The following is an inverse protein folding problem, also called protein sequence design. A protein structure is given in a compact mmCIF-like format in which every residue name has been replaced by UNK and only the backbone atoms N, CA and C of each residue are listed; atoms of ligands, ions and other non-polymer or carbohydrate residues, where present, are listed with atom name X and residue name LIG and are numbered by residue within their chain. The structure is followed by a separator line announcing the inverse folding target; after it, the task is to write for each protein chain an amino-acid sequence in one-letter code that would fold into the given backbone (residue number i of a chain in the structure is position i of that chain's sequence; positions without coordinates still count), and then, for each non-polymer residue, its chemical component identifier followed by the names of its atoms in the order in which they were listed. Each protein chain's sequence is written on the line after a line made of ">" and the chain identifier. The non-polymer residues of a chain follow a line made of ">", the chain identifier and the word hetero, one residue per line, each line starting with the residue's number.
data_IF_628408876444
#
_entry.id   IF_628408876444
#
_cell.length_a   1.000
_cell.length_b   1.000
_cell.length_c   1.000
_cell.angle_alpha   90.00
_cell.angle_beta   90.00
_cell.angle_gamma   90.00
#
_symmetry.space_group_name_H-M   'P 1'
#
loop_
_entity.id
_entity.type
_entity.pdbx_description
1 polymer ?
#
# COMPACT_ATOMS: atom_id res chain seq x y z
N UNK A 1 40.27 38.37 31.10
CA UNK A 1 38.77 37.97 30.74
C UNK A 1 38.58 37.45 29.46
N UNK A 2 38.82 36.41 29.37
CA UNK A 2 38.78 35.87 27.46
C UNK A 2 37.48 34.93 27.76
N UNK A 3 36.41 35.16 27.12
CA UNK A 3 35.18 34.21 26.78
C UNK A 3 35.03 33.18 25.80
N UNK A 4 35.48 32.31 26.00
CA UNK A 4 35.59 31.03 25.07
C UNK A 4 33.99 30.69 24.93
N UNK A 5 33.53 30.88 23.65
CA UNK A 5 31.68 30.43 23.41
C UNK A 5 32.45 28.97 22.51
N UNK A 6 31.86 28.17 23.13
CA UNK A 6 32.24 26.90 22.66
C UNK A 6 31.28 26.79 21.03
N UNK A 7 31.38 26.09 19.97
CA UNK A 7 30.33 25.71 19.03
C UNK A 7 29.82 25.11 19.97
N UNK A 8 28.20 24.76 19.63
CA UNK A 8 27.32 23.64 19.68
C UNK A 8 27.48 22.91 18.79
N UNK A 9 27.69 21.88 18.91
CA UNK A 9 27.70 20.68 17.85
C UNK A 9 26.49 20.15 17.63
N UNK A 10 25.93 20.85 16.97
CA UNK A 10 24.29 20.49 16.13
C UNK A 10 24.56 18.91 15.76
N UNK A 11 24.80 17.35 16.54
CA UNK A 11 24.71 16.34 16.14
C UNK A 11 23.63 16.49 14.84
N UNK A 12 23.87 16.00 13.68
CA UNK A 12 23.01 15.59 12.93
C UNK A 12 22.67 14.25 13.04
N UNK A 13 21.29 14.56 13.87
CA UNK A 13 20.41 13.34 13.84
C UNK A 13 19.80 12.81 12.79
N UNK A 14 20.69 11.56 11.68
CA UNK A 14 20.31 11.25 10.36
C UNK A 14 18.86 10.95 10.99
N UNK A 15 17.86 11.62 10.48
CA UNK A 15 16.79 10.75 10.08
C UNK A 15 16.75 9.94 8.84
N UNK A 16 17.18 8.91 9.64
CA UNK A 16 16.94 7.66 8.70
C UNK A 16 15.12 8.03 7.84
N UNK A 17 15.09 8.41 7.00
CA UNK A 17 13.84 8.28 6.04
C UNK A 17 13.72 6.78 6.27
N UNK A 18 12.50 6.48 7.35
CA UNK A 18 12.38 4.98 6.62
C UNK A 18 11.18 5.00 6.00
N UNK A 19 11.77 4.70 4.51
CA UNK A 19 10.43 5.25 4.04
C UNK A 19 9.52 3.73 3.68
N UNK A 20 8.26 4.01 4.04
CA UNK A 20 7.41 3.59 4.64
C UNK A 20 6.05 2.85 3.95
N UNK A 21 6.28 1.38 4.26
CA UNK A 21 6.16 0.07 3.23
C UNK A 21 4.65 0.61 2.95
N UNK A 22 3.60 0.60 2.03
CA UNK A 22 2.63 0.73 1.89
C UNK A 22 2.01 -0.07 0.61
N UNK A 23 2.86 -0.60 -0.10
CA UNK A 23 2.37 -1.95 -0.37
C UNK A 23 3.41 -3.14 -0.15
N UNK A 24 3.03 -4.36 -1.47
CA UNK A 24 4.24 -5.34 -1.21
C UNK A 24 3.62 -5.81 -2.51
N UNK A 25 4.69 -5.93 -3.48
CA UNK A 25 4.61 -6.82 -5.03
C UNK A 25 5.03 -8.29 -4.88
N UNK A 26 3.67 -9.14 -4.58
CA UNK A 26 3.71 -10.46 -5.36
C UNK A 26 4.07 -10.75 -6.30
N UNK A 27 4.96 -12.04 -6.28
CA UNK A 27 5.96 -12.23 -7.63
C UNK A 27 5.73 -13.70 -7.55
N UNK A 28 4.87 -14.32 -8.41
CA UNK A 28 4.72 -15.97 -9.06
C UNK A 28 5.58 -16.04 -10.15
N UNK A 29 6.53 -17.18 -9.79
CA UNK A 29 7.03 -17.60 -11.29
C UNK A 29 7.35 -18.96 -11.14
N UNK A 30 7.60 -19.22 -12.80
CA UNK A 30 8.00 -21.03 -13.23
C UNK A 30 9.35 -20.78 -13.98
N UNK A 31 10.05 -21.11 -13.42
CA UNK A 31 11.58 -21.65 -14.27
C UNK A 31 11.83 -22.95 -14.42
N UNK A 32 12.47 -22.84 -15.74
CA UNK A 32 13.01 -24.03 -16.37
C UNK A 32 14.39 -24.04 -16.85
N UNK A 33 15.29 -24.62 -16.51
CA UNK A 33 16.61 -24.85 -16.67
C UNK A 33 17.37 -26.32 -17.29
N UNK A 34 16.68 -27.18 -17.56
CA UNK A 34 16.85 -29.21 -17.72
C UNK A 34 18.08 -29.36 -17.83
N UNK A 35 18.59 -28.42 -18.60
CA UNK A 35 20.66 -28.40 -19.21
C UNK A 35 21.18 -28.37 -18.01
N UNK A 36 21.00 -27.62 -16.81
CA UNK A 36 21.99 -26.87 -15.58
C UNK A 36 22.78 -25.84 -16.56
N UNK A 37 22.45 -24.95 -17.50
CA UNK A 37 23.70 -24.00 -18.21
C UNK A 37 23.28 -23.01 -17.73
N UNK A 38 24.38 -22.42 -17.39
CA UNK A 38 24.66 -20.53 -17.23
C UNK A 38 24.86 -20.51 -18.48
N UNK A 39 25.06 -18.78 -18.56
CA UNK A 39 25.36 -18.19 -19.62
C UNK A 39 26.23 -18.20 -20.57
N UNK A 40 27.38 -19.31 -19.84
CA UNK A 40 28.76 -19.10 -20.22
C UNK A 40 29.04 -20.78 -20.89
N UNK A 41 28.21 -21.38 -19.80
CA UNK A 41 28.72 -23.38 -19.94
C UNK A 41 27.59 -23.64 -18.98
N UNK A 42 28.15 -24.70 -18.35
CA UNK A 42 27.60 -25.30 -17.31
C UNK A 42 27.45 -24.27 -15.97
N UNK A 43 26.20 -24.95 -14.98
CA UNK A 43 26.31 -24.06 -14.00
C UNK A 43 27.76 -24.81 -12.51
N UNK A 44 27.66 -25.79 -12.04
CA UNK A 44 28.95 -26.50 -11.72
C UNK A 44 29.66 -27.06 -12.61
N UNK A 45 30.27 -27.60 -12.81
CA UNK A 45 31.36 -28.40 -13.39
C UNK A 45 31.53 -29.80 -12.94
N UNK A 46 31.39 -30.03 -11.62
CA UNK A 46 31.51 -31.38 -11.21
C UNK A 46 29.95 -32.15 -10.25
N UNK A 47 29.23 -30.92 -9.81
CA UNK A 47 27.41 -31.57 -9.45
C UNK A 47 26.53 -31.19 -10.93
N UNK A 48 27.23 -30.25 -11.82
CA UNK A 48 26.58 -30.53 -13.10
C UNK A 48 24.61 -30.11 -12.51
N UNK A 49 24.54 -29.33 -11.82
CA UNK A 49 23.30 -28.30 -11.06
C UNK A 49 23.65 -27.18 -11.30
N UNK A 50 22.31 -26.61 -10.89
CA UNK A 50 22.30 -24.93 -10.20
C UNK A 50 22.44 -24.81 -9.40
N UNK A 51 22.61 -23.74 -8.36
CA UNK A 51 22.08 -23.23 -6.97
C UNK A 51 21.47 -21.97 -7.09
N UNK A 52 19.85 -21.98 -7.49
CA UNK A 52 19.51 -20.89 -8.11
C UNK A 52 18.83 -20.07 -7.11
N UNK A 53 19.28 -18.83 -7.32
CA UNK A 53 18.79 -17.53 -6.83
C UNK A 53 18.35 -16.97 -7.52
N UNK A 54 17.46 -15.43 -7.35
CA UNK A 54 16.93 -14.70 -8.14
C UNK A 54 17.35 -13.11 -8.04
N UNK A 55 17.52 -11.80 -8.83
CA UNK A 55 18.21 -10.59 -8.36
C UNK A 55 16.88 -9.72 -9.07
N UNK A 56 16.00 -9.30 -8.62
CA UNK A 56 15.00 -8.57 -9.42
C UNK A 56 15.21 -6.96 -9.53
N UNK A 57 14.54 -6.55 -10.11
CA UNK A 57 15.32 -4.85 -10.17
C UNK A 57 13.86 -4.64 -10.67
N UNK A 58 13.53 -3.03 -10.06
CA UNK A 58 12.29 -2.68 -10.26
C UNK A 58 12.15 -1.27 -10.42
N UNK A 59 11.99 -0.43 -11.56
CA UNK A 59 12.16 0.81 -11.64
C UNK A 59 11.01 1.13 -12.48
N UNK A 60 10.91 3.24 -12.36
CA UNK A 60 9.88 3.56 -12.78
C UNK A 60 10.03 3.36 -14.40
N UNK A 61 9.20 3.09 -15.59
CA UNK A 61 8.51 3.18 -16.81
C UNK A 61 9.37 4.15 -17.66
N UNK A 62 9.47 5.32 -17.05
CA UNK A 62 9.50 6.76 -17.15
C UNK A 62 11.29 6.62 -17.32
N UNK A 63 11.88 6.37 -16.81
CA UNK A 63 13.56 6.43 -16.89
C UNK A 63 13.85 4.97 -18.14
N UNK A 64 14.53 5.50 -19.19
CA UNK A 64 14.87 5.21 -20.05
C UNK A 64 15.90 3.68 -19.30
N UNK A 65 16.60 4.23 -18.86
CA UNK A 65 18.13 3.55 -18.76
C UNK A 65 18.96 3.64 -17.00
N UNK A 66 18.12 2.76 -16.35
CA UNK A 66 18.37 3.27 -14.65
C UNK A 66 19.23 2.70 -14.32
N UNK A 67 20.36 3.83 -13.74
CA UNK A 67 21.58 3.48 -13.19
C UNK A 67 21.21 2.81 -11.57
N UNK A 68 19.80 2.80 -11.05
CA UNK A 68 19.38 2.50 -9.50
C UNK A 68 17.78 1.39 -9.87
N UNK A 69 17.56 0.60 -9.09
CA UNK A 69 16.54 0.20 -8.74
C UNK A 69 15.80 0.77 -7.99
N UNK A 70 14.88 2.40 -8.45
CA UNK A 70 15.01 3.50 -7.89
C UNK A 70 13.15 2.99 -7.32
N UNK A 71 12.50 1.98 -7.89
CA UNK A 71 11.50 1.89 -7.49
C UNK A 71 11.54 0.49 -6.10
N UNK A 72 12.12 -0.78 -6.23
CA UNK A 72 12.66 -1.28 -5.63
C UNK A 72 13.64 -3.02 -5.94
N UNK A 73 14.65 -3.28 -4.93
CA UNK A 73 15.42 -4.35 -5.16
C UNK A 73 15.28 -5.28 -4.33
N UNK A 74 15.23 -6.94 -4.62
CA UNK A 74 15.25 -7.93 -4.16
C UNK A 74 16.15 -8.79 -4.63
N UNK A 75 16.96 -9.31 -3.74
CA UNK A 75 17.81 -10.59 -3.71
C UNK A 75 17.15 -12.08 -3.11
N UNK A 76 16.64 -12.91 -3.51
CA UNK A 76 16.18 -13.79 -3.13
C UNK A 76 17.07 -14.76 -2.30
N UNK A 77 17.12 -16.02 -1.30
CA UNK A 77 18.05 -16.69 -0.59
C UNK A 77 17.57 -17.37 -2.13
N UNK A 78 18.74 -19.10 -2.11
CA UNK A 78 18.49 -19.91 -2.72
C UNK A 78 17.44 -20.72 -2.79
N UNK A 79 16.50 -20.74 -3.82
CA UNK A 79 15.08 -21.58 -3.88
C UNK A 79 15.26 -23.13 -4.44
N UNK A 80 16.77 -23.37 -4.94
CA UNK A 80 15.88 -24.94 -5.89
C UNK A 80 17.43 -25.03 -6.32
N UNK A 81 17.98 -26.44 -6.14
CA UNK A 81 19.07 -26.90 -7.29
C UNK A 81 18.40 -27.80 -8.59
N UNK A 82 17.17 -27.98 -8.70
CA UNK A 82 16.02 -28.28 -9.40
C UNK A 82 16.02 -28.01 -10.93
N UNK A 83 16.06 -28.59 -11.80
CA UNK A 83 15.85 -28.00 -13.33
C UNK A 83 14.37 -27.34 -13.43
N UNK A 84 13.69 -27.73 -12.61
CA UNK A 84 12.14 -27.14 -12.63
C UNK A 84 11.95 -26.74 -11.56
N UNK A 85 11.12 -25.25 -11.38
CA UNK A 85 11.02 -24.70 -10.12
C UNK A 85 9.44 -23.78 -10.38
N UNK A 86 8.58 -24.02 -9.74
CA UNK A 86 7.42 -22.78 -9.89
C UNK A 86 7.57 -22.68 -7.96
N UNK A 87 7.61 -21.12 -8.21
CA UNK A 87 6.78 -20.44 -6.87
C UNK A 87 5.59 -19.77 -6.74
N UNK A 88 4.27 -20.66 -6.86
CA UNK A 88 2.76 -20.03 -6.40
C UNK A 88 2.22 -20.02 -5.11
N UNK A 89 1.57 -19.54 -4.90
CA UNK A 89 0.51 -19.41 -3.50
C UNK A 89 1.53 -19.07 -2.37
N UNK A 90 1.31 -19.42 -1.32
CA UNK A 90 2.24 -19.41 0.03
C UNK A 90 3.31 -18.99 -0.62
N UNK A 91 4.57 -19.88 -1.85
CA UNK A 91 5.67 -19.43 -1.74
C UNK A 91 6.10 -18.48 -2.66
N UNK A 92 5.00 -17.27 -3.10
CA UNK A 92 5.63 -16.03 -3.45
C UNK A 92 6.19 -15.28 -3.42
N UNK A 93 7.18 -14.85 -4.22
CA UNK A 93 8.32 -13.89 -3.74
C UNK A 93 7.85 -12.65 -3.22
N UNK A 94 7.73 -12.37 -2.05
CA UNK A 94 7.32 -10.19 -1.66
C UNK A 94 8.12 -9.50 -1.79
N UNK A 95 8.08 -8.49 -2.43
CA UNK A 95 8.95 -7.78 -2.75
C UNK A 95 8.13 -6.30 -1.75
N UNK A 96 8.51 -5.59 -0.87
CA UNK A 96 8.43 -4.38 -0.18
C UNK A 96 8.26 -2.98 -0.88
N UNK A 97 7.20 -2.50 -1.24
CA UNK A 97 7.29 -1.20 -2.02
C UNK A 97 6.85 -0.07 -1.14
N UNK A 98 7.82 1.05 -0.94
CA UNK A 98 7.71 2.22 -0.13
C UNK A 98 7.37 3.32 -1.31
N UNK A 99 6.68 4.53 -0.68
CA UNK A 99 5.69 5.28 -1.63
C UNK A 99 7.04 6.21 -2.07
N UNK A 100 6.88 7.00 -3.35
CA UNK A 100 5.07 6.91 -3.99
C UNK A 100 5.88 5.67 -5.12
N UNK A 101 4.83 4.63 -5.73
CA UNK A 101 4.34 3.98 -6.06
C UNK A 101 4.38 4.10 -7.77
N UNK A 102 5.43 4.44 -8.76
CA UNK A 102 4.41 4.27 -9.89
C UNK A 102 3.40 3.40 -10.35
N UNK A 103 3.01 4.29 -11.43
CA UNK A 103 1.68 3.10 -12.02
C UNK A 103 2.32 2.28 -12.99
N UNK A 104 3.28 2.71 -14.16
CA UNK A 104 4.11 2.09 -14.67
C UNK A 104 5.30 2.01 -14.08
N UNK A 105 6.02 0.06 -14.32
CA UNK A 105 7.18 0.06 -14.08
C UNK A 105 7.66 -0.69 -15.00
N UNK A 106 9.22 -0.79 -15.18
CA UNK A 106 9.86 -2.03 -15.57
C UNK A 106 10.58 -3.09 -14.88
N UNK A 107 10.56 -4.33 -15.00
CA UNK A 107 10.99 -5.38 -14.23
C UNK A 107 12.02 -6.01 -15.14
N UNK A 108 13.73 -5.91 -14.00
CA UNK A 108 14.79 -7.17 -14.65
C UNK A 108 14.68 -8.18 -13.70
N UNK A 109 14.83 -9.29 -13.89
CA UNK A 109 15.00 -10.76 -13.04
C UNK A 109 16.45 -11.38 -14.19
N UNK A 110 16.99 -11.45 -12.91
CA UNK A 110 18.27 -12.02 -13.00
C UNK A 110 18.50 -13.38 -12.65
N UNK A 111 18.71 -14.56 -13.28
CA UNK A 111 18.78 -15.80 -12.63
C UNK A 111 20.33 -16.00 -12.24
N UNK A 112 20.43 -16.24 -11.09
CA UNK A 112 21.61 -16.94 -10.51
C UNK A 112 22.23 -18.44 -9.94
N UNK A 113 23.45 -18.89 -10.24
CA UNK A 113 24.06 -19.99 -9.83
C UNK A 113 25.09 -19.23 -8.28
N UNK A 114 24.55 -19.71 -6.88
CA UNK A 114 25.28 -19.57 -6.01
C UNK A 114 26.28 -20.42 -5.73
N UNK A 115 27.68 -19.40 -5.93
CA UNK A 115 28.60 -20.28 -5.58
C UNK A 115 29.41 -20.59 -4.21
N UNK A 116 30.26 -21.71 -4.25
CA UNK A 116 30.49 -21.10 -2.69
C UNK A 116 32.23 -20.96 -2.36
N UNK A 117 32.75 -21.02 -3.66
CA UNK A 117 34.43 -20.65 -3.91
C UNK A 117 34.66 -20.01 -4.92
N UNK A 118 33.97 -19.91 -5.81
CA UNK A 118 33.83 -19.04 -7.05
C UNK A 118 32.73 -17.67 -7.08
N UNK A 119 32.69 -17.21 -8.36
CA UNK A 119 32.02 -15.65 -8.59
C UNK A 119 30.65 -16.42 -8.91
N UNK A 120 29.36 -16.15 -8.30
CA UNK A 120 28.45 -16.88 -8.66
C UNK A 120 28.21 -16.81 -10.12
N UNK A 121 27.77 -17.10 -10.97
CA UNK A 121 27.22 -17.78 -12.64
C UNK A 121 25.92 -17.04 -12.91
N UNK A 122 25.96 -16.04 -13.71
CA UNK A 122 24.48 -15.74 -14.51
C UNK A 122 24.24 -16.65 -15.33
N UNK A 123 22.86 -17.08 -15.16
CA UNK A 123 22.04 -18.05 -15.73
C UNK A 123 21.62 -17.32 -16.87
N UNK A 124 20.74 -17.21 -16.65
CA UNK A 124 19.68 -15.74 -17.77
C UNK A 124 19.46 -14.35 -16.89
N UNK A 125 19.11 -13.34 -18.37
CA UNK A 125 18.63 -12.01 -17.66
C UNK A 125 17.16 -11.91 -18.97
N UNK A 126 15.85 -11.58 -17.60
CA UNK A 126 14.54 -11.02 -18.37
C UNK A 126 14.39 -9.96 -17.90
N UNK A 127 13.72 -9.13 -19.03
CA UNK A 127 12.86 -7.73 -18.89
C UNK A 127 11.73 -7.78 -18.90
N UNK A 128 11.09 -7.09 -18.44
CA UNK A 128 9.53 -6.78 -19.25
C UNK A 128 9.44 -5.52 -19.86
N UNK A 129 8.55 -5.40 -20.51
CA UNK A 129 7.77 -3.64 -20.95
C UNK A 129 7.44 -2.90 -20.08
N UNK A 130 6.84 -2.23 -20.20
CA UNK A 130 6.25 -1.37 -19.39
C UNK A 130 4.69 -1.93 -18.75
N UNK A 131 5.24 -2.48 -17.14
CA UNK A 131 4.00 -2.99 -16.83
C UNK A 131 3.16 -1.86 -15.81
N UNK A 132 1.99 -1.99 -16.44
CA UNK A 132 1.31 -1.45 -15.32
C UNK A 132 0.98 -2.02 -13.26
N UNK A 133 0.72 -1.23 -12.85
CA UNK A 133 0.70 -1.70 -11.27
C UNK A 133 -0.88 -1.34 -10.48
N UNK A 134 -1.95 -1.94 -10.15
CA UNK A 134 -2.91 -1.45 -9.76
C UNK A 134 -3.28 -2.55 -8.31
N UNK A 135 -3.38 -2.21 -7.41
CA UNK A 135 -4.23 -2.62 -6.44
C UNK A 135 -5.17 -3.36 -6.50
N UNK A 136 -6.39 -3.25 -7.12
CA UNK A 136 -7.08 -4.13 -7.61
C UNK A 136 -6.88 -5.13 -8.65
N UNK A 137 -6.09 -5.14 -9.21
CA UNK A 137 -5.62 -6.26 -10.33
C UNK A 137 -5.52 -7.47 -9.76
N UNK A 138 -6.38 -8.54 -9.76
CA UNK A 138 -5.80 -9.86 -9.68
C UNK A 138 -4.11 -10.54 -10.56
N UNK A 139 -3.43 -11.92 -9.88
CA UNK A 139 -2.42 -12.20 -10.69
C UNK A 139 -2.31 -12.19 -11.69
N UNK A 140 -1.66 -11.50 -12.53
CA UNK A 140 -1.49 -11.47 -14.21
C UNK A 140 -0.31 -11.72 -14.92
N UNK A 141 -0.10 -12.42 -15.68
CA UNK A 141 0.95 -13.07 -16.45
C UNK A 141 1.65 -11.50 -17.30
N UNK A 142 2.68 -11.21 -16.89
CA UNK A 142 3.84 -10.12 -17.38
C UNK A 142 4.88 -11.29 -18.29
N UNK A 143 4.83 -10.60 -20.04
CA UNK A 143 5.78 -10.71 -20.84
C UNK A 143 6.98 -10.36 -20.51
N UNK A 144 7.78 -11.45 -20.66
CA UNK A 144 9.34 -11.27 -20.88
C UNK A 144 10.14 -11.16 -21.94
N UNK A 145 11.28 -10.56 -22.02
CA UNK A 145 12.04 -10.43 -22.78
C UNK A 145 13.13 -10.76 -22.60
N UNK A 146 14.09 -12.29 -23.15
CA UNK A 146 15.49 -12.39 -22.79
C UNK A 146 16.32 -11.70 -23.28
N UNK A 147 17.58 -11.50 -22.38
CA UNK A 147 18.33 -10.33 -23.05
C UNK A 147 19.62 -10.78 -23.33
N UNK A 148 19.93 -11.61 -22.64
CA UNK A 148 21.48 -12.19 -23.19
C UNK A 148 21.42 -13.73 -23.21
N UNK A 149 20.73 -13.94 -24.21
CA UNK A 149 20.40 -15.54 -25.30
C UNK A 149 22.07 -15.53 -25.70
N UNK A 150 22.34 -16.89 -25.26
CA UNK A 150 23.54 -17.73 -26.02
C UNK A 150 23.38 -19.32 -26.03
N UNK A 151 24.10 -19.64 -26.85
CA UNK A 151 24.03 -21.53 -27.47
C UNK A 151 23.60 -22.12 -25.55
N UNK A 152 23.93 -21.60 -24.95
CA UNK A 152 24.13 -22.35 -23.73
C UNK A 152 22.60 -22.03 -23.07
N UNK A 153 22.78 -20.98 -22.71
CA UNK A 153 21.05 -20.79 -22.03
C UNK A 153 19.85 -20.69 -22.84
N UNK A 154 20.04 -20.90 -24.15
CA UNK A 154 18.25 -20.85 -25.48
C UNK A 154 17.81 -20.87 -24.80
N UNK A 155 17.65 -22.53 -24.17
CA UNK A 155 16.20 -23.02 -23.35
C UNK A 155 15.85 -22.59 -22.17
N UNK A 156 16.09 -22.19 -21.34
CA UNK A 156 16.06 -21.18 -19.96
C UNK A 156 15.12 -20.29 -20.36
N UNK A 157 14.11 -20.73 -19.36
CA UNK A 157 12.48 -20.02 -19.53
C UNK A 157 12.21 -19.62 -17.89
N UNK A 158 11.53 -18.56 -18.17
CA UNK A 158 11.02 -17.78 -17.02
C UNK A 158 9.85 -17.35 -17.78
N UNK A 159 8.54 -17.60 -16.74
CA UNK A 159 7.57 -16.93 -16.72
C UNK A 159 7.32 -15.99 -15.30
N UNK A 160 6.35 -15.05 -15.40
CA UNK A 160 6.57 -14.59 -13.80
C UNK A 160 4.50 -14.08 -14.03
N UNK A 161 3.86 -14.17 -12.57
CA UNK A 161 3.12 -13.48 -12.31
C UNK A 161 2.88 -12.47 -11.70
N UNK A 162 2.41 -11.02 -11.54
CA UNK A 162 2.15 -10.22 -10.56
C UNK A 162 1.28 -9.66 -9.57
N UNK A 163 1.07 -9.65 -8.46
CA UNK A 163 0.40 -8.76 -7.97
C UNK A 163 0.72 -7.83 -6.99
N UNK A 164 -0.38 -6.46 -7.57
CA UNK A 164 0.46 -5.38 -6.30
C UNK A 164 -1.03 -5.51 -4.72
N UNK A 165 -0.46 -5.65 -3.84
CA UNK A 165 -1.33 -5.37 -2.44
C UNK A 165 -1.05 -4.38 -1.90
N UNK A 166 -1.72 -3.77 -1.54
CA UNK A 166 -1.62 -2.86 -0.38
C UNK A 166 -1.13 -3.20 0.89
N UNK A 167 -0.56 -2.50 2.00
CA UNK A 167 -0.37 -2.64 3.14
C UNK A 167 -1.08 -2.49 3.99
N UNK A 168 -1.38 -3.19 5.36
CA UNK A 168 -3.02 -2.95 6.35
C UNK A 168 -2.98 -1.03 6.31
N UNK A 169 -4.20 -0.35 6.49
CA UNK A 169 -4.25 0.52 6.59
C UNK A 169 -4.33 1.22 5.14
N UNK A 170 -3.20 0.57 3.89
CA UNK A 170 -3.53 1.87 2.80
C UNK A 170 -4.71 1.31 1.48
N UNK A 171 -5.02 2.11 1.08
CA UNK A 171 -5.64 2.49 0.08
C UNK A 171 -5.61 3.07 -1.36
N UNK A 172 -6.14 3.30 -2.22
CA UNK A 172 -5.93 3.35 -3.55
C UNK A 172 -5.48 2.41 -4.42
N UNK A 173 -5.25 3.10 -5.81
CA UNK A 173 -4.99 1.67 -7.08
C UNK A 173 -2.95 1.72 -6.80
N UNK A 174 -2.36 2.70 -6.07
CA UNK A 174 -0.91 2.45 -5.75
C UNK A 174 -1.09 2.72 -4.27
N UNK A 175 -1.78 2.30 -3.69
CA UNK A 175 -1.76 2.28 -2.52
C UNK A 175 -0.88 3.21 -1.45
N UNK A 176 -1.78 4.60 -1.95
CA UNK A 176 -0.89 5.69 -1.71
C UNK A 176 -1.71 6.65 -0.34
N UNK A 177 -3.16 6.14 -0.32
CA UNK A 177 -3.83 6.58 1.16
C UNK A 177 -3.48 5.97 2.23
N UNK A 178 -3.31 6.36 3.30
CA UNK A 178 -3.22 5.88 4.18
C UNK A 178 -4.80 6.20 5.61
N UNK A 179 -5.32 4.43 5.55
CA UNK A 179 -6.52 5.44 6.54
C UNK A 179 -6.69 3.96 7.85
N UNK A 180 -6.23 4.49 9.03
CA UNK A 180 -6.61 3.72 9.97
C UNK A 180 -8.22 4.02 11.03
N UNK A 181 -8.60 2.92 10.93
CA UNK A 181 -10.10 3.29 11.68
C UNK A 181 -10.03 4.07 12.84
N UNK A 182 -10.44 5.07 13.06
CA UNK A 182 -11.05 5.42 14.70
C UNK A 182 -12.39 5.09 15.01
N UNK A 183 -12.75 4.10 15.70
CA UNK A 183 -14.36 3.17 16.23
C UNK A 183 -15.13 4.58 16.89
N UNK A 184 -14.58 5.94 17.24
CA UNK A 184 -14.90 6.84 18.11
C UNK A 184 -15.45 7.86 17.03
N UNK A 185 -14.69 8.37 15.72
CA UNK A 185 -14.93 9.47 15.31
C UNK A 185 -15.03 9.20 13.37
N UNK A 186 -14.39 8.05 12.99
CA UNK A 186 -14.58 8.01 11.75
C UNK A 186 -14.06 6.40 11.07
N UNK A 187 -14.66 5.85 10.56
CA UNK A 187 -14.39 4.52 9.32
C UNK A 187 -13.56 4.75 7.89
N UNK A 188 -12.83 4.24 7.32
CA UNK A 188 -12.40 4.19 5.99
C UNK A 188 -13.18 3.75 5.12
N UNK A 189 -13.06 4.76 4.45
CA UNK A 189 -14.17 4.60 2.68
C UNK A 189 -13.30 3.13 1.72
N UNK A 190 -13.59 3.52 0.71
CA UNK A 190 -13.10 2.42 -0.19
C UNK A 190 -12.01 3.39 -0.52
N UNK A 191 -11.43 4.10 -1.19
CA UNK A 191 -10.13 4.53 -1.64
C UNK A 191 -9.15 4.82 0.13
N UNK A 192 -10.15 4.84 0.95
CA UNK A 192 -9.11 5.57 2.48
C UNK A 192 -9.18 6.77 2.47
N UNK A 193 -10.74 7.06 2.11
CA UNK A 193 -11.30 8.71 2.77
C UNK A 193 -11.71 8.32 3.90
N UNK A 194 -11.60 9.71 4.86
CA UNK A 194 -12.23 9.26 5.87
C UNK A 194 -13.73 9.42 5.94
N UNK A 195 -14.92 8.72 6.61
CA UNK A 195 -15.72 8.66 6.29
C UNK A 195 -15.99 9.08 7.81
N UNK A 196 -16.84 10.17 8.51
CA UNK A 196 -17.24 10.89 9.76
C UNK A 196 -17.94 10.16 10.91
N UNK A 197 -18.26 9.67 11.63
CA UNK A 197 -19.32 8.92 12.52
C UNK A 197 -20.16 9.98 12.61
N UNK A 198 -21.49 9.77 12.77
CA UNK A 198 -22.31 10.70 12.72
C UNK A 198 -22.04 11.74 14.59
N UNK A 199 -22.24 12.95 14.32
CA UNK A 199 -21.74 14.05 15.30
C UNK A 199 -19.96 14.50 14.96
N UNK A 200 -19.37 14.33 13.56
CA UNK A 200 -17.86 14.74 13.60
C UNK A 200 -18.34 14.79 12.20
N UNK A 201 -17.32 15.76 11.74
CA UNK A 201 -17.47 16.76 10.37
C UNK A 201 -15.43 17.20 10.35
N UNK A 202 -15.51 17.58 9.06
CA UNK A 202 -14.59 18.33 8.63
C UNK A 202 -13.31 17.17 8.08
N UNK A 203 -12.14 17.82 8.00
CA UNK A 203 -11.14 17.01 7.58
C UNK A 203 -10.71 15.96 8.46
N UNK A 204 -10.12 15.10 8.27
CA UNK A 204 -10.18 13.75 9.04
C UNK A 204 -10.73 13.93 10.23
N UNK A 205 -11.94 13.90 10.33
CA UNK A 205 -12.86 14.16 10.93
C UNK A 205 -12.56 14.92 12.48
N UNK A 206 -11.99 15.59 12.59
CA UNK A 206 -11.19 16.18 13.53
C UNK A 206 -12.09 17.31 14.10
N UNK A 207 -12.98 17.71 13.97
CA UNK A 207 -14.55 19.21 13.89
C UNK A 207 -15.83 18.30 14.42
N UNK A 208 -16.10 18.45 15.66
CA UNK A 208 -17.51 18.22 16.29
C UNK A 208 -18.57 18.98 15.01
N UNK A 209 -19.66 18.31 15.11
CA UNK A 209 -20.96 18.34 14.23
C UNK A 209 -22.27 18.83 15.56
N UNK A 210 -21.73 20.19 15.64
CA UNK A 210 -22.63 20.47 16.94
C UNK A 210 -24.22 20.75 15.95
N UNK A 211 -24.09 20.92 14.88
CA UNK A 211 -25.35 20.87 14.80
C UNK A 211 -26.02 19.16 14.29
N UNK A 212 -25.79 18.46 14.28
CA UNK A 212 -25.99 16.78 14.45
C UNK A 212 -26.25 16.70 15.44
N UNK A 213 -25.37 17.03 16.62
CA UNK A 213 -25.43 16.85 18.56
C UNK A 213 -26.96 17.41 18.96
N UNK A 214 -26.38 18.78 18.50
CA UNK A 214 -27.84 19.62 19.11
C UNK A 214 -28.39 20.11 17.80
N UNK A 215 -29.29 19.48 17.25
CA UNK A 215 -30.09 20.45 16.24
C UNK A 215 -31.38 21.57 16.66
N UNK A 216 -31.39 22.39 15.74
CA UNK A 216 -31.96 23.43 15.72
C UNK A 216 -33.64 23.03 15.85
N UNK A 217 -34.29 24.00 15.88
CA UNK A 217 -36.11 23.89 16.20
C UNK A 217 -35.99 23.19 14.62
N UNK A 218 -37.64 22.63 14.08
CA UNK A 218 -38.10 22.00 13.00
C UNK A 218 -38.09 23.35 12.42
N UNK A 219 -37.67 23.18 10.81
CA UNK A 219 -37.49 24.06 10.21
C UNK A 219 -36.76 25.69 9.97
N UNK A 220 -35.75 25.10 10.97
CA UNK A 220 -34.55 25.88 11.03
C UNK A 220 -33.40 25.38 10.50
N UNK A 221 -32.75 26.88 9.99
CA UNK A 221 -31.24 26.05 8.86
C UNK A 221 -30.06 26.57 10.10
N UNK A 222 -29.20 25.48 10.57
CA UNK A 222 -28.15 24.97 11.44
C UNK A 222 -26.85 25.50 10.15
N UNK A 223 -25.78 26.10 10.91
CA UNK A 223 -24.89 26.63 10.42
C UNK A 223 -23.87 26.13 11.69
N UNK A 224 -22.70 24.92 11.36
CA UNK A 224 -21.33 24.84 12.43
C UNK A 224 -20.90 25.94 12.53
N UNK A 225 -19.90 26.45 13.73
CA UNK A 225 -19.39 27.55 13.82
C UNK A 225 -18.02 26.83 14.50
N UNK A 226 -17.10 27.47 15.24
CA UNK A 226 -16.17 27.67 15.61
C UNK A 226 -15.74 27.99 16.95
N UNK A 227 -16.90 28.44 17.02
CA UNK A 227 -17.15 29.41 18.33
C UNK A 227 -17.26 28.76 19.83
N UNK A 228 -17.72 29.21 21.01
CA UNK A 228 -17.81 28.31 22.08
C UNK A 228 -18.90 27.76 21.89
N UNK A 229 -20.27 28.20 21.17
CA UNK A 229 -21.46 27.74 21.17
C UNK A 229 -21.34 26.78 20.28
N UNK A 230 -20.76 26.75 19.24
CA UNK A 230 -20.46 25.42 18.00
C UNK A 230 -21.48 25.57 17.18
N UNK A 231 -22.30 26.54 16.93
CA UNK A 231 -23.85 26.67 16.41
C UNK A 231 -24.37 27.59 16.23
N UNK A 232 -24.87 27.69 15.02
CA UNK A 232 -26.07 29.15 15.12
C UNK A 232 -27.37 28.42 14.26
N UNK A 233 -28.66 29.18 14.77
CA UNK A 233 -29.57 28.44 13.87
C UNK A 233 -30.45 29.87 13.65
N UNK A 234 -30.66 29.44 12.54
CA UNK A 234 -31.35 30.95 11.36
C UNK A 234 -32.87 30.53 11.47
N UNK A 235 -34.04 31.40 11.96
CA UNK A 235 -35.45 30.47 11.71
C UNK A 235 -35.72 31.94 10.36
N UNK A 236 -36.77 30.89 9.64
CA UNK A 236 -37.17 31.99 8.35
C UNK A 236 -38.35 32.63 8.69
N UNK A 237 -38.18 33.86 9.54
CA UNK A 237 -38.54 35.04 9.71
C UNK A 237 -38.04 36.19 10.57
N UNK A 238 -36.64 35.86 10.73
CA UNK A 238 -35.42 37.06 10.90
C UNK A 238 -34.35 36.32 11.87
N UNK A 239 -33.22 37.35 11.08
CA UNK A 239 -32.14 36.91 11.99
C UNK A 239 -32.02 37.09 13.75
N UNK A 240 -32.29 35.96 14.13
CA UNK A 240 -32.04 36.27 15.77
C UNK A 240 -31.79 34.79 16.26
N UNK A 241 -30.68 34.86 17.06
CA UNK A 241 -30.19 33.68 17.95
C UNK A 241 -31.51 33.50 18.56
N UNK A 242 -31.90 31.83 17.97
CA UNK A 242 -32.99 31.22 18.65
C UNK A 242 -32.37 30.24 19.69
N UNK A 243 -32.59 31.49 20.93
CA UNK A 243 -32.50 30.58 22.26
C UNK A 243 -33.88 29.52 22.07
N UNK A 244 -33.94 28.43 21.24
CA UNK A 244 -34.84 27.41 20.94
C UNK A 244 -33.79 26.29 22.06
N UNK A 245 -34.81 25.81 23.25
CA UNK A 245 -34.03 25.19 23.81
C UNK A 245 -33.73 23.72 23.11
N UNK A 246 -32.34 23.39 23.38
CA UNK A 246 -31.59 21.96 23.05
C UNK A 246 -32.64 20.77 23.20
N UNK A 247 -33.02 20.06 21.93
CA UNK A 247 -33.58 18.80 21.88
C UNK A 247 -32.03 17.87 21.66
N UNK A 248 -31.94 17.45 22.76
CA UNK A 248 -30.90 16.22 23.15
C UNK A 248 -30.77 15.02 22.45
N UNK A 249 -29.99 14.65 21.37
CA UNK A 249 -29.84 13.43 20.88
C UNK A 249 -28.99 12.28 21.83
N UNK A 250 -29.78 11.47 22.52
CA UNK A 250 -28.93 10.54 23.49
C UNK A 250 -28.08 9.80 21.98
N UNK A 251 -27.21 9.89 21.95
CA UNK A 251 -26.42 8.56 21.47
C UNK A 251 -26.38 6.91 22.15
N UNK A 252 -27.03 6.06 22.49
CA UNK A 252 -27.10 4.71 22.63
C UNK A 252 -26.61 3.88 22.04
N UNK A 253 -25.24 3.48 22.16
CA UNK A 253 -24.53 2.28 21.75
C UNK A 253 -25.70 1.24 21.14
N UNK A 254 -25.68 0.62 20.39
CA UNK A 254 -26.17 -0.62 19.58
C UNK A 254 -27.15 -1.54 20.66
N UNK A 255 -27.95 -1.75 19.90
CA UNK A 255 -29.01 -3.29 20.55
C UNK A 255 -30.00 -2.50 21.52
N UNK A 256 -31.80 -2.34 21.46
CA UNK A 256 -32.40 -3.00 22.12
C UNK A 256 -33.58 -2.70 21.33
N UNK A 257 -34.71 -3.69 21.21
CA UNK A 257 -35.90 -4.19 20.50
C UNK A 257 -37.13 -2.87 20.33
N UNK A 258 -38.01 -2.82 19.41
CA UNK A 258 -38.86 -1.58 19.26
C UNK A 258 -40.13 -3.17 20.00
N UNK A 259 -40.80 -2.50 21.21
CA UNK A 259 -41.92 -2.50 21.09
C UNK A 259 -42.80 -1.19 21.52
N UNK A 260 -43.40 -0.92 21.20
CA UNK A 260 -44.39 -0.16 20.85
C UNK A 260 -45.97 -0.71 21.36
N UNK A 261 -46.13 -0.58 22.43
CA UNK A 261 -47.89 -0.84 23.25
C UNK A 261 -48.18 0.40 22.64
N UNK A 262 -49.51 0.59 21.68
CA UNK A 262 -50.15 1.35 21.26
C UNK A 262 -51.45 1.45 22.68
N UNK A 263 -51.81 2.10 23.33
CA UNK A 263 -52.91 2.60 24.22
C UNK A 263 -53.45 4.00 23.78
N UNK A 264 -54.61 4.00 23.06
CA UNK A 264 -55.17 5.07 22.50
C UNK A 264 -56.34 5.34 23.89
N UNK A 265 -56.72 6.75 24.37
CA UNK A 265 -57.59 7.06 24.99
C UNK A 265 -58.01 8.25 24.40
N UNK A 266 -59.35 8.05 24.54
CA UNK A 266 -60.73 8.72 24.04
C UNK A 266 -60.60 9.89 25.02
N UNK A 267 -61.28 11.20 24.34
CA UNK A 267 -63.00 11.68 24.91
C UNK A 267 -63.45 12.96 23.97
N UNK A 268 -64.64 12.65 23.89
CA UNK A 268 -65.64 13.69 23.36
C UNK A 268 -65.64 14.27 21.99
#
# INVERSE_FOLDING_TARGET
>A
MLLFIGPLLFSCLWICECKEVSARLKLELNYTNFGHYARTGWCDIFDRKCDVYFNICIWNASIAQPNACDVAKKKTSFISNSPETALTGQKTIDIPLSKPIPKFVRIRIEIWDEDISSSDDIIAKFITGDTQLLSHQPFHQVSLLKMDATSYNADVKLQIAIKLTCSPNYYGEQCQTFCKPDSERFYCGTNGEHKCIPGWRGEFCALIDSCFLKPCAPHARCLNTDDAEGRICYCNAGSGESKVPDQIVQLSGANRHVSDTLNFRSHF
#
